data_IF_123333019747
#
_entry.id   IF_123333019747
#
_cell.length_a   1.000
_cell.length_b   1.000
_cell.length_c   1.000
_cell.angle_alpha   90.00
_cell.angle_beta   90.00
_cell.angle_gamma   90.00
#
_symmetry.space_group_name_H-M   'P 1'
#
loop_
_entity.id
_entity.type
_entity.pdbx_description
1 polymer ?
#
# COMPACT_ATOMS: atom_id res chain seq x y z
N UNK A 1 5.26 -6.48 -22.24
CA UNK A 1 5.94 -5.67 -20.62
C UNK A 1 5.65 -6.40 -19.85
N UNK A 2 6.45 -6.27 -18.87
CA UNK A 2 6.19 -6.93 -17.12
C UNK A 2 6.08 -6.32 -16.33
N UNK A 3 5.71 -5.22 -16.56
CA UNK A 3 4.78 -4.14 -15.15
C UNK A 3 3.70 -4.43 -14.62
N UNK A 4 3.59 -4.77 -13.30
CA UNK A 4 2.17 -5.27 -13.25
C UNK A 4 1.53 -4.34 -12.27
N UNK A 5 1.78 -3.07 -12.07
CA UNK A 5 1.27 -2.21 -11.78
C UNK A 5 1.86 -0.86 -11.30
N UNK A 6 1.73 0.58 -12.50
CA UNK A 6 2.32 1.58 -11.67
C UNK A 6 0.89 2.70 -11.41
N UNK A 7 1.02 3.63 -10.29
CA UNK A 7 0.11 4.42 -10.09
C UNK A 7 0.82 5.59 -9.76
N UNK A 8 0.37 6.98 -10.51
CA UNK A 8 0.76 7.97 -9.72
C UNK A 8 -0.13 9.06 -9.65
N UNK A 9 -0.01 9.66 -8.43
CA UNK A 9 -1.08 10.66 -8.12
C UNK A 9 -0.40 12.26 -8.59
N UNK A 10 -0.68 13.07 -9.22
CA UNK A 10 0.61 14.56 -9.68
C UNK A 10 -0.81 15.79 -9.19
N UNK A 11 -0.24 16.16 -8.37
CA UNK A 11 -0.73 17.67 -7.97
C UNK A 11 0.20 18.72 -8.31
N UNK A 12 -0.38 19.36 -9.10
CA UNK A 12 0.15 20.07 -10.46
C UNK A 12 -0.32 21.59 -9.98
N UNK A 13 0.48 22.79 -9.38
CA UNK A 13 -0.05 24.43 -9.37
C UNK A 13 1.56 24.85 -10.18
N UNK A 14 0.72 26.43 -10.51
CA UNK A 14 1.69 26.98 -11.25
C UNK A 14 3.19 27.16 -10.83
N UNK A 15 4.13 26.84 -11.59
CA UNK A 15 5.63 26.73 -11.09
C UNK A 15 6.11 25.33 -10.49
N UNK A 16 5.17 24.72 -10.07
CA UNK A 16 5.39 23.52 -9.31
C UNK A 16 4.66 21.65 -9.80
N UNK A 17 5.02 21.14 -9.62
CA UNK A 17 4.59 19.71 -9.46
C UNK A 17 4.75 18.97 -8.16
N UNK A 18 4.02 18.14 -7.61
CA UNK A 18 4.36 16.83 -6.45
C UNK A 18 3.64 15.85 -7.16
N UNK A 19 4.52 14.49 -7.19
CA UNK A 19 3.80 13.36 -6.86
C UNK A 19 3.97 12.36 -6.25
N UNK A 20 3.45 11.42 -6.07
CA UNK A 20 3.16 10.02 -5.42
C UNK A 20 3.11 8.50 -6.02
N UNK A 21 4.17 7.97 -6.94
CA UNK A 21 4.42 7.19 -7.13
C UNK A 21 4.37 5.80 -6.46
N UNK A 22 3.67 4.96 -6.58
CA UNK A 22 3.30 3.22 -6.72
C UNK A 22 3.73 2.75 -7.75
N UNK A 23 4.77 1.65 -7.87
CA UNK A 23 5.38 1.00 -8.66
C UNK A 23 5.52 -0.78 -8.40
N UNK A 24 4.58 -1.53 -8.86
CA UNK A 24 4.90 -2.72 -8.56
C UNK A 24 5.37 -3.91 -9.92
N UNK A 25 6.68 -4.43 -9.52
CA UNK A 25 7.42 -5.42 -10.18
C UNK A 25 7.06 -6.71 -10.24
N UNK A 26 6.28 -6.95 -9.10
CA UNK A 26 5.47 -8.47 -8.66
C UNK A 26 4.30 -8.36 -8.09
N UNK A 27 3.83 -9.00 -7.89
CA UNK A 27 2.47 -9.65 -7.18
C UNK A 27 3.33 -9.57 -5.80
N UNK A 28 4.33 -10.26 -5.24
CA UNK A 28 4.89 -10.60 -3.87
C UNK A 28 4.37 -9.47 -3.09
N UNK A 29 4.45 -8.21 -3.61
CA UNK A 29 4.73 -7.19 -2.08
C UNK A 29 2.76 -7.38 -1.47
N UNK A 30 1.81 -7.59 -2.44
CA UNK A 30 0.70 -7.68 -1.74
C UNK A 30 0.64 -8.65 -0.95
N UNK A 31 1.25 -10.21 -1.45
CA UNK A 31 1.62 -11.09 -0.52
C UNK A 31 2.42 -11.32 0.80
N UNK A 32 3.48 -10.04 0.86
CA UNK A 32 4.00 -10.16 1.87
C UNK A 32 3.30 -9.18 3.01
N UNK A 33 2.22 -7.97 2.26
CA UNK A 33 1.38 -7.38 3.47
C UNK A 33 0.36 -8.47 4.24
N UNK A 34 -0.36 -9.11 3.16
CA UNK A 34 -1.07 -10.21 3.78
C UNK A 34 -0.68 -11.18 4.80
N UNK A 35 0.81 -11.58 4.66
CA UNK A 35 1.55 -12.45 6.09
C UNK A 35 1.29 -11.37 7.04
N UNK A 36 1.76 -10.34 6.88
CA UNK A 36 2.16 -9.10 7.83
C UNK A 36 0.78 -9.13 8.50
N UNK A 37 -0.18 -8.67 7.73
CA UNK A 37 -1.64 -8.58 8.51
C UNK A 37 -1.62 -9.54 9.49
N UNK A 38 -1.66 -10.75 8.73
CA UNK A 38 -2.03 -12.18 9.37
C UNK A 38 -1.36 -12.60 10.77
N UNK A 39 0.19 -11.91 11.10
CA UNK A 39 0.99 -12.02 11.94
C UNK A 39 0.27 -10.66 13.31
N UNK A 40 0.14 -9.63 12.74
CA UNK A 40 -0.35 -8.37 13.53
C UNK A 40 -1.33 -8.79 13.83
N UNK A 41 -2.86 -9.78 13.38
CA UNK A 41 -3.93 -9.64 13.72
C UNK A 41 -4.33 -10.35 15.15
N UNK A 42 -2.61 -11.26 15.64
CA UNK A 42 -3.19 -12.17 17.02
C UNK A 42 -3.13 -11.39 18.19
N UNK A 43 -4.13 -11.79 18.92
CA UNK A 43 -4.62 -11.37 20.28
C UNK A 43 -5.27 -9.91 20.15
N UNK A 44 -5.48 -8.92 18.69
CA UNK A 44 -6.71 -8.37 18.10
C UNK A 44 -7.64 -8.62 18.56
N UNK A 45 -8.74 -8.10 19.61
CA UNK A 45 -10.14 -7.48 19.53
C UNK A 45 -10.91 -8.33 18.02
N UNK A 46 -11.97 -8.61 18.16
CA UNK A 46 -13.04 -9.12 17.36
C UNK A 46 -13.25 -7.69 16.95
N UNK A 47 -13.46 -7.64 15.41
CA UNK A 47 -13.55 -6.29 14.56
C UNK A 47 -12.96 -6.81 13.24
N UNK A 48 -13.74 -6.00 12.37
CA UNK A 48 -12.73 -5.43 10.74
C UNK A 48 -12.21 -4.33 10.66
N UNK A 49 -10.53 -4.79 10.10
CA UNK A 49 -9.62 -4.21 10.11
C UNK A 49 -9.14 -3.68 8.71
N UNK A 50 -8.45 -3.03 8.39
CA UNK A 50 -7.72 -2.02 7.61
C UNK A 50 -6.72 -2.38 7.37
N UNK A 51 -5.60 -2.18 6.37
CA UNK A 51 -4.05 -2.21 6.25
C UNK A 51 -3.98 -0.51 7.25
N UNK A 52 -4.52 0.05 7.16
CA UNK A 52 -4.13 1.40 8.13
C UNK A 52 -3.86 0.89 9.38
N UNK A 53 -4.72 0.59 9.92
CA UNK A 53 -4.61 -0.05 11.33
C UNK A 53 -3.11 -0.86 11.41
N UNK A 54 -3.03 -1.78 10.29
CA UNK A 54 -1.65 -3.15 10.60
C UNK A 54 -0.39 -1.95 10.30
N UNK A 55 -0.55 -1.00 9.53
CA UNK A 55 0.75 -0.18 9.19
C UNK A 55 0.74 1.40 10.35
N UNK A 56 -0.40 1.54 11.22
CA UNK A 56 -0.22 2.73 12.36
C UNK A 56 -0.60 3.70 11.69
N UNK A 57 -1.54 4.01 10.60
CA UNK A 57 -1.44 4.94 9.76
C UNK A 57 -3.17 5.24 10.08
#
# INVERSE_FOLDING_TARGET
GDIVGDHTVTFAGLGERVEITHRASSRMTFANGAVQAAQWIVGKENGVYSMGQVLGL
#
